data_IF_566138786001
#
_entry.id   IF_566138786001
#
_cell.length_a   1.000
_cell.length_b   1.000
_cell.length_c   1.000
_cell.angle_alpha   90.00
_cell.angle_beta   90.00
_cell.angle_gamma   90.00
#
_symmetry.space_group_name_H-M   'P 1'
#
loop_
_entity.id
_entity.type
_entity.pdbx_description
1 polymer ?
#
# COMPACT_ATOMS: atom_id res chain seq x y z
N UNK A 1 69.46 12.77 36.10
CA UNK A 1 69.95 13.11 34.42
C UNK A 1 68.50 12.68 33.73
N UNK A 2 67.83 13.81 33.21
CA UNK A 2 66.71 13.76 32.60
C UNK A 2 66.72 13.01 31.52
N UNK A 3 66.19 12.04 31.05
CA UNK A 3 66.06 11.73 29.40
C UNK A 3 65.14 12.35 28.64
N UNK A 4 66.15 12.72 27.76
CA UNK A 4 65.54 13.91 26.69
C UNK A 4 64.37 13.03 25.53
N UNK A 5 63.37 13.46 25.53
CA UNK A 5 62.04 13.13 24.48
C UNK A 5 62.59 13.14 23.12
N UNK A 6 62.44 11.97 22.47
CA UNK A 6 62.89 11.33 20.87
C UNK A 6 62.57 12.56 19.87
N UNK A 7 62.88 12.73 18.82
CA UNK A 7 63.44 13.68 17.70
C UNK A 7 61.71 13.37 17.20
N UNK A 8 60.89 14.45 16.43
CA UNK A 8 59.87 14.32 15.45
C UNK A 8 59.76 13.47 14.25
N UNK A 9 60.82 13.24 13.87
CA UNK A 9 61.19 12.62 12.76
C UNK A 9 61.62 11.15 13.04
N UNK A 10 61.27 10.72 14.20
CA UNK A 10 60.76 9.03 14.82
C UNK A 10 59.56 8.74 14.62
N UNK A 11 58.64 9.19 13.81
CA UNK A 11 57.37 8.62 13.39
C UNK A 11 57.67 7.70 12.68
N UNK A 12 57.85 6.91 12.93
CA UNK A 12 57.55 5.39 12.07
C UNK A 12 56.46 4.87 11.21
N UNK A 13 56.31 4.81 10.39
CA UNK A 13 54.61 5.17 9.52
C UNK A 13 54.32 3.63 10.19
N UNK A 14 52.79 3.61 10.58
CA UNK A 14 52.34 2.21 10.94
C UNK A 14 51.71 1.92 9.83
N UNK A 15 52.46 0.90 9.98
CA UNK A 15 52.28 -0.12 8.76
C UNK A 15 51.14 -0.85 8.99
N UNK A 16 50.85 -1.22 10.37
CA UNK A 16 49.42 -1.60 10.40
C UNK A 16 48.03 -1.14 10.71
N UNK A 17 48.11 0.55 10.22
CA UNK A 17 46.42 0.94 9.87
C UNK A 17 45.84 0.42 8.53
N UNK A 18 44.62 -0.28 8.77
CA UNK A 18 44.17 -0.81 8.04
C UNK A 18 43.05 0.46 7.22
N UNK A 19 43.55 1.41 6.43
CA UNK A 19 43.12 2.17 5.88
C UNK A 19 42.54 2.05 4.67
N UNK A 20 42.53 0.12 4.18
CA UNK A 20 42.07 -0.15 3.09
C UNK A 20 41.03 -1.16 3.34
N UNK A 21 39.85 -0.25 4.02
CA UNK A 21 38.70 -0.87 4.34
C UNK A 21 37.81 -1.00 2.93
N UNK A 22 37.50 -2.04 2.02
CA UNK A 22 37.04 -2.21 1.32
C UNK A 22 35.75 -1.59 0.76
N UNK A 23 36.29 -0.32 -0.11
CA UNK A 23 34.81 -0.32 -0.89
C UNK A 23 33.68 -0.95 -1.09
N UNK A 24 32.81 -1.42 -0.44
CA UNK A 24 31.53 -1.76 -0.67
C UNK A 24 30.92 -1.34 -2.00
N UNK A 25 31.17 -2.25 -3.20
CA UNK A 25 30.93 -1.32 -4.95
C UNK A 25 29.30 -0.60 -4.56
N UNK A 26 29.55 0.93 -4.45
CA UNK A 26 27.92 1.46 -4.32
C UNK A 26 27.29 1.22 -5.19
N UNK A 27 26.53 0.75 -4.35
CA UNK A 27 25.05 0.48 -5.01
C UNK A 27 24.27 0.76 -6.29
N UNK A 28 25.05 -0.54 -7.41
CA UNK A 28 24.36 -0.04 -8.41
C UNK A 28 22.72 0.36 -8.83
N UNK A 29 22.35 1.71 -9.11
CA UNK A 29 21.21 1.71 -8.74
C UNK A 29 21.09 0.73 -10.45
N UNK A 30 20.18 -0.04 -9.44
CA UNK A 30 19.13 -0.75 -11.09
C UNK A 30 18.31 0.05 -11.42
N UNK A 31 18.97 0.11 -12.94
CA UNK A 31 18.17 0.87 -13.69
C UNK A 31 17.26 0.28 -14.04
N UNK A 32 15.60 1.13 -13.89
CA UNK A 32 14.02 0.59 -14.15
C UNK A 32 14.27 0.61 -15.17
N UNK A 33 13.77 -0.89 -15.95
CA UNK A 33 13.69 -1.25 -17.18
C UNK A 33 12.78 -0.58 -17.77
N UNK A 34 13.02 -0.39 -19.34
CA UNK A 34 12.09 0.74 -20.15
C UNK A 34 10.79 0.09 -20.06
N UNK A 35 9.72 1.60 -19.65
CA UNK A 35 8.17 1.05 -19.72
C UNK A 35 7.97 1.56 -21.45
N UNK A 36 7.17 0.20 -22.29
CA UNK A 36 6.75 0.03 -23.16
C UNK A 36 5.12 1.10 -23.80
N UNK A 37 4.95 1.61 -24.79
CA UNK A 37 4.01 2.30 -24.86
C UNK A 37 2.47 1.06 -24.67
N UNK A 38 2.53 0.02 -24.96
CA UNK A 38 1.35 -0.90 -24.23
C UNK A 38 1.40 -0.84 -22.95
N UNK A 39 2.37 -0.87 -22.49
CA UNK A 39 2.31 -1.64 -21.24
C UNK A 39 1.38 0.03 -20.12
N UNK A 40 1.81 1.39 -20.75
CA UNK A 40 0.70 2.77 -19.93
C UNK A 40 -0.25 2.20 -20.25
N UNK A 41 -0.17 1.67 -21.94
CA UNK A 41 -2.19 2.21 -22.42
C UNK A 41 -3.02 0.94 -21.61
N UNK A 42 -2.36 -0.14 -21.56
CA UNK A 42 -2.77 -1.48 -20.66
C UNK A 42 -3.52 -1.07 -19.25
N UNK A 43 -2.07 -0.17 -18.23
CA UNK A 43 -2.64 0.30 -16.75
C UNK A 43 -3.71 1.15 -16.88
N UNK A 44 -3.55 2.10 -18.33
CA UNK A 44 -4.52 3.50 -18.07
C UNK A 44 -5.83 3.04 -18.55
N UNK A 45 -6.24 1.59 -19.28
CA UNK A 45 -7.45 1.18 -19.58
C UNK A 45 -7.86 0.54 -18.72
N UNK A 46 -6.92 -0.46 -17.77
CA UNK A 46 -7.23 -1.10 -16.41
C UNK A 46 -7.64 -0.35 -15.40
N UNK A 47 -6.79 1.00 -14.95
CA UNK A 47 -7.43 2.01 -14.10
C UNK A 47 -8.73 2.32 -14.22
N UNK A 48 -9.15 2.76 -15.73
CA UNK A 48 -9.71 3.74 -16.21
C UNK A 48 -10.90 2.31 -16.10
N UNK A 49 -10.97 1.14 -16.46
CA UNK A 49 -11.86 0.17 -16.33
C UNK A 49 -12.73 0.25 -14.78
N UNK A 50 -11.71 -0.16 -13.90
CA UNK A 50 -11.57 -0.65 -12.83
C UNK A 50 -12.26 0.71 -11.73
N UNK A 51 -12.16 1.74 -12.29
CA UNK A 51 -12.53 2.95 -11.12
C UNK A 51 -13.95 2.96 -11.88
N UNK A 52 -14.52 3.00 -13.16
CA UNK A 52 -15.49 3.43 -13.81
C UNK A 52 -16.17 2.36 -13.18
N UNK A 53 -16.11 1.15 -12.94
CA UNK A 53 -17.17 -0.22 -12.54
C UNK A 53 -17.28 0.38 -10.84
N UNK A 54 -16.65 0.45 -10.14
CA UNK A 54 -16.40 1.20 -8.61
C UNK A 54 -17.57 2.23 -8.17
N UNK A 55 -17.39 3.38 -9.42
CA UNK A 55 -18.27 4.33 -9.85
C UNK A 55 -19.35 4.15 -9.81
N UNK A 56 -19.53 3.15 -11.22
CA UNK A 56 -21.14 3.13 -11.71
C UNK A 56 -21.32 1.82 -10.17
N UNK A 57 -21.20 1.03 -9.46
CA UNK A 57 -21.39 0.36 -8.27
C UNK A 57 -22.11 1.50 -7.51
N UNK A 58 -21.41 2.47 -7.02
CA UNK A 58 -22.08 3.69 -6.01
C UNK A 58 -22.90 4.13 -6.70
N UNK A 59 -22.99 4.24 -8.19
CA UNK A 59 -24.49 4.99 -8.22
C UNK A 59 -25.55 4.56 -8.20
N UNK A 60 -25.78 2.98 -8.37
CA UNK A 60 -26.30 2.27 -8.27
C UNK A 60 -27.08 1.92 -6.65
N UNK A 61 -25.47 2.05 -5.67
CA UNK A 61 -25.76 1.78 -4.06
C UNK A 61 -25.44 3.21 -3.98
N UNK A 62 -26.77 4.23 -3.28
CA UNK A 62 -26.70 5.52 -3.36
C UNK A 62 -26.28 6.00 -1.64
N UNK A 63 -26.05 4.88 -1.21
CA UNK A 63 -25.66 4.59 0.40
C UNK A 63 -23.90 4.43 0.48
N UNK A 64 -23.32 4.30 -0.62
CA UNK A 64 -21.87 4.79 -0.56
C UNK A 64 -21.48 6.16 -1.07
N UNK A 65 -20.80 6.44 -0.23
CA UNK A 65 -19.94 7.94 -0.72
C UNK A 65 -18.84 7.73 -1.65
N UNK A 66 -18.76 8.69 -2.46
CA UNK A 66 -17.20 9.32 -3.33
C UNK A 66 -16.31 8.66 -2.44
N UNK A 67 -16.15 8.98 -1.15
CA UNK A 67 -14.91 8.76 -0.21
C UNK A 67 -13.98 7.56 -0.61
N UNK A 68 -15.16 6.58 -0.74
CA UNK A 68 -14.54 5.26 -1.45
C UNK A 68 -13.79 5.20 -2.39
N UNK A 69 -14.51 5.78 -3.70
CA UNK A 69 -13.44 5.68 -4.48
C UNK A 69 -11.93 6.52 -4.32
N UNK A 70 -11.56 7.46 -3.09
CA UNK A 70 -10.31 7.62 -2.94
C UNK A 70 -9.49 6.57 -2.64
N UNK A 71 -10.09 5.38 -1.84
CA UNK A 71 -9.34 4.26 -1.71
C UNK A 71 -9.22 3.51 -2.65
N UNK A 72 -10.02 3.22 -3.64
CA UNK A 72 -10.04 2.39 -4.66
C UNK A 72 -9.00 3.40 -5.97
N UNK A 73 -9.01 4.86 -5.47
CA UNK A 73 -7.91 5.12 -6.52
C UNK A 73 -6.63 4.47 -6.14
N UNK A 74 -6.21 4.63 -5.06
CA UNK A 74 -4.70 4.10 -4.41
C UNK A 74 -4.46 2.85 -5.23
N UNK A 75 -5.90 1.94 -4.84
CA UNK A 75 -5.61 0.09 -5.01
C UNK A 75 -5.71 0.38 -6.59
N UNK A 76 -6.11 1.59 -7.66
CA UNK A 76 -5.70 1.43 -8.98
C UNK A 76 -4.23 1.70 -9.38
N UNK A 77 -3.59 2.48 -8.78
CA UNK A 77 -2.31 2.66 -9.22
C UNK A 77 -1.47 1.77 -8.30
N UNK A 78 -1.89 0.79 -7.44
CA UNK A 78 -0.88 -0.48 -6.93
C UNK A 78 -1.37 -1.41 -8.01
N UNK A 79 -2.79 -1.72 -8.44
CA UNK A 79 -3.50 -3.02 -9.19
C UNK A 79 -2.77 -2.38 -10.88
N UNK A 80 -2.91 -1.65 -11.10
CA UNK A 80 -2.59 -1.49 -12.46
C UNK A 80 -1.47 -0.60 -13.14
N UNK A 81 -0.52 0.21 -12.27
CA UNK A 81 0.23 0.58 -12.25
C UNK A 81 1.84 0.22 -11.82
N UNK A 82 1.35 -0.83 -10.88
CA UNK A 82 2.48 -1.80 -9.97
C UNK A 82 1.91 -3.21 -10.14
N UNK A 83 1.18 -4.07 -11.07
CA UNK A 83 0.24 -5.34 -10.68
C UNK A 83 1.28 -6.49 -9.52
N UNK A 84 3.15 -6.35 -10.00
CA UNK A 84 4.08 -7.38 -9.36
C UNK A 84 4.38 -6.98 -7.63
N UNK A 85 3.99 -5.55 -7.38
CA UNK A 85 4.11 -5.41 -6.35
C UNK A 85 3.20 -6.38 -5.39
N UNK A 86 3.93 -6.50 -4.42
CA UNK A 86 3.73 -7.73 -3.05
C UNK A 86 2.29 -7.13 -2.43
N UNK A 87 2.31 -5.51 -2.52
CA UNK A 87 1.00 -5.08 -2.00
C UNK A 87 -0.07 -5.16 -3.47
N UNK A 88 0.09 -5.29 -3.83
CA UNK A 88 -0.74 -5.24 -5.38
C UNK A 88 -1.58 -6.84 -5.27
N UNK A 89 -0.80 -7.71 -4.44
CA UNK A 89 -1.22 -9.23 -4.62
C UNK A 89 -2.81 -9.22 -3.99
N UNK A 90 -3.59 -10.27 -5.03
CA UNK A 90 -5.00 -10.46 -4.34
C UNK A 90 -5.19 -10.61 -2.67
N UNK A 91 -4.49 -11.47 -2.41
CA UNK A 91 -4.80 -11.73 -0.54
C UNK A 91 -4.53 -10.03 0.23
N UNK A 92 -3.46 -9.24 -0.57
CA UNK A 92 -3.35 -8.19 0.39
C UNK A 92 -4.47 -7.10 0.01
N UNK A 93 -4.96 -7.21 -1.57
CA UNK A 93 -6.11 -6.04 -1.38
C UNK A 93 -6.87 -6.59 -0.82
N UNK A 94 -7.96 -7.83 -1.06
CA UNK A 94 -8.55 -8.51 -0.36
C UNK A 94 -8.61 -8.04 1.90
N UNK A 95 -7.59 -8.86 1.70
CA UNK A 95 -7.51 -8.95 3.07
C UNK A 95 -7.18 -7.44 4.08
N UNK A 96 -6.53 -6.65 3.15
CA UNK A 96 -6.35 -5.48 3.79
C UNK A 96 -7.37 -4.52 3.76
N UNK A 97 -8.55 -4.79 2.56
CA UNK A 97 -9.58 -3.99 3.05
C UNK A 97 -10.57 -4.78 3.50
N UNK A 98 -11.01 -5.85 3.86
CA UNK A 98 -11.45 -6.05 5.07
C UNK A 98 -11.37 -6.25 6.57
N UNK A 99 -9.81 -6.61 7.03
CA UNK A 99 -9.44 -5.45 7.84
C UNK A 99 -9.73 -4.43 8.17
N UNK A 100 -9.44 -3.31 7.43
CA UNK A 100 -9.68 -1.78 7.63
C UNK A 100 -10.79 -1.85 7.86
N UNK A 101 -12.48 -2.45 6.92
CA UNK A 101 -13.22 -2.47 7.41
C UNK A 101 -13.79 -2.50 8.32
N UNK A 102 -13.55 -3.51 8.55
CA UNK A 102 -14.11 -3.76 10.39
C UNK A 102 -13.40 -3.30 11.11
N UNK A 103 -12.00 -2.60 11.57
CA UNK A 103 -11.62 -1.89 11.97
C UNK A 103 -12.23 -0.54 13.05
N UNK A 104 -12.24 0.12 11.36
CA UNK A 104 -12.72 1.33 11.09
C UNK A 104 -14.35 1.53 11.52
N UNK A 105 -15.28 0.74 11.76
CA UNK A 105 -16.55 0.77 11.59
C UNK A 105 -16.33 0.37 13.21
N UNK A 106 -15.67 -0.54 13.14
CA UNK A 106 -15.70 -0.68 15.36
C UNK A 106 -14.99 0.69 16.13
N UNK A 107 -14.06 1.26 15.43
CA UNK A 107 -13.83 2.52 16.12
C UNK A 107 -14.72 3.70 15.83
N UNK A 108 -15.55 3.46 14.96
CA UNK A 108 -16.19 4.52 14.76
C UNK A 108 -17.53 4.32 15.57
N UNK A 109 -17.99 2.74 16.68
CA UNK A 109 -19.01 2.59 16.84
C UNK A 109 -19.13 2.58 18.33
N UNK A 110 -17.43 2.31 18.66
CA UNK A 110 -17.04 1.53 20.12
C UNK A 110 -16.47 2.70 20.88
N UNK A 111 -15.57 3.30 19.97
CA UNK A 111 -15.19 4.61 20.85
C UNK A 111 -15.39 5.91 21.36
N UNK A 112 -15.04 6.47 22.01
CA UNK A 112 -15.64 8.00 22.29
C UNK A 112 -15.58 8.59 21.93
N UNK A 113 -16.87 9.78 21.45
CA UNK A 113 -16.66 10.72 20.38
C UNK A 113 -15.78 11.42 20.73
N UNK A 114 -14.62 11.41 20.18
CA UNK A 114 -13.57 12.52 20.15
C UNK A 114 -12.54 11.81 18.59
N UNK A 115 -12.64 12.84 17.69
CA UNK A 115 -12.67 12.67 16.25
C UNK A 115 -11.51 11.92 16.11
N UNK A 116 -10.52 12.68 16.53
CA UNK A 116 -8.96 12.35 16.65
C UNK A 116 -8.54 10.99 17.25
N UNK A 117 -9.01 10.86 18.24
CA UNK A 117 -8.69 9.14 19.00
C UNK A 117 -9.53 8.28 17.44
N UNK A 118 -10.40 8.39 17.04
CA UNK A 118 -11.27 7.58 16.39
C UNK A 118 -10.39 7.30 15.34
N UNK A 119 -9.95 8.51 14.31
CA UNK A 119 -9.54 8.55 13.34
C UNK A 119 -8.00 7.81 13.43
N UNK A 120 -7.35 8.00 14.54
CA UNK A 120 -6.06 7.80 14.55
C UNK A 120 -6.04 6.17 15.28
N UNK A 121 -7.33 6.00 15.39
CA UNK A 121 -7.04 4.32 16.14
C UNK A 121 -7.49 3.37 14.87
N UNK A 122 -8.43 4.02 14.16
CA UNK A 122 -8.76 3.16 12.84
C UNK A 122 -8.14 3.17 12.25
N UNK A 123 -6.44 3.94 11.60
CA UNK A 123 -5.91 3.60 10.66
C UNK A 123 -4.54 2.65 11.34
N UNK A 124 -4.46 3.17 12.57
CA UNK A 124 -2.94 2.71 13.13
C UNK A 124 -3.58 1.32 13.91
N UNK A 125 -4.39 0.47 14.17
CA UNK A 125 -5.01 -0.37 14.90
C UNK A 125 -5.05 -1.17 13.12
N UNK A 126 -5.69 -0.99 12.20
CA UNK A 126 -5.79 -1.45 10.68
C UNK A 126 -4.33 -1.82 10.55
N UNK A 127 -3.47 -0.54 10.39
CA UNK A 127 -2.17 -1.00 9.76
C UNK A 127 -1.61 -2.22 10.64
N UNK A 128 -1.87 -2.10 12.40
CA UNK A 128 -1.15 -3.65 12.83
C UNK A 128 -1.92 -5.11 12.55
N UNK A 129 -2.80 -4.94 12.34
CA UNK A 129 -3.57 -6.06 12.06
C UNK A 129 -3.18 -6.62 10.78
N UNK A 130 -2.79 -5.65 9.72
CA UNK A 130 -2.77 -6.11 8.29
C UNK A 130 -1.19 -6.37 8.53
N UNK A 131 -0.60 -5.66 9.41
CA UNK A 131 0.84 -6.46 9.45
C UNK A 131 1.01 -7.75 10.09
N UNK A 132 -0.15 -7.87 11.30
CA UNK A 132 0.00 -9.46 11.86
C UNK A 132 -0.85 -10.48 10.80
N UNK A 133 -1.27 -10.24 10.26
CA UNK A 133 -1.95 -11.13 9.10
C UNK A 133 -1.48 -11.28 7.60
N UNK A 134 -0.01 -10.75 7.48
CA UNK A 134 0.36 -10.37 6.30
C UNK A 134 -0.47 -9.98 5.53
N UNK A 135 -1.15 -9.46 5.44
CA UNK A 135 -2.24 -8.61 4.70
C UNK A 135 -2.09 -6.97 3.73
N UNK A 136 -0.73 -6.37 4.14
CA UNK A 136 -0.76 -5.28 3.83
C UNK A 136 -0.98 -4.66 2.47
N UNK A 137 -2.37 -3.67 2.84
CA UNK A 137 -2.60 -3.11 1.17
C UNK A 137 -2.71 -1.45 1.78
N UNK A 138 -1.88 -0.85 1.89
CA UNK A 138 -2.21 0.61 2.02
C UNK A 138 -3.23 1.45 1.43
N UNK A 139 -3.86 1.28 0.43
CA UNK A 139 -4.80 1.68 0.57
C UNK A 139 -6.35 1.26 1.38
N UNK A 140 -6.23 0.18 2.14
CA UNK A 140 -6.63 -0.55 3.69
C UNK A 140 -6.56 0.82 4.42
N UNK A 141 -5.29 1.96 4.83
CA UNK A 141 -5.30 2.79 5.45
C UNK A 141 -6.50 3.88 5.86
N UNK A 142 -6.53 3.99 4.04
CA UNK A 142 -7.75 4.86 3.91
C UNK A 142 -9.25 4.50 4.11
N UNK A 143 -9.35 3.00 3.85
CA UNK A 143 -10.30 2.36 3.89
C UNK A 143 -11.22 2.91 5.64
N UNK A 144 -10.19 2.59 6.53
CA UNK A 144 -10.42 2.41 7.42
C UNK A 144 -10.84 4.02 8.19
N UNK A 145 -10.32 5.12 7.70
CA UNK A 145 -9.84 6.34 7.98
C UNK A 145 -11.69 6.47 7.60
N UNK A 146 -12.30 6.39 5.80
CA UNK A 146 -13.07 6.57 6.12
C UNK A 146 -14.63 6.09 6.66
N UNK A 147 -14.28 4.62 6.65
CA UNK A 147 -15.45 4.86 8.12
C UNK A 147 -16.11 5.52 9.26
N UNK A 148 -14.85 5.87 9.82
CA UNK A 148 -14.50 7.02 11.20
C UNK A 148 -15.59 8.57 10.31
N UNK A 149 -14.77 8.92 9.08
CA UNK A 149 -14.99 10.55 8.34
C UNK A 149 -15.99 10.60 7.73
N UNK A 150 -16.74 9.27 6.93
CA UNK A 150 -17.49 9.25 6.10
C UNK A 150 -18.44 10.24 6.71
N UNK A 151 -19.62 10.38 5.84
CA UNK A 151 -20.82 11.09 5.94
C UNK A 151 -21.93 9.93 6.33
N UNK A 152 -22.97 10.24 7.60
CA UNK A 152 -23.92 9.88 8.03
C UNK A 152 -24.63 8.14 6.85
N UNK A 153 -24.84 8.58 5.46
CA UNK A 153 -24.86 7.61 5.12
C UNK A 153 -23.84 6.04 4.69
N UNK A 154 -22.68 6.45 5.08
CA UNK A 154 -21.72 5.54 5.56
C UNK A 154 -21.77 5.13 7.34
N UNK A 155 -21.94 6.00 7.67
CA UNK A 155 -21.89 5.39 9.26
C UNK A 155 -23.53 4.32 9.36
N UNK A 156 -24.78 4.82 8.50
CA UNK A 156 -25.66 4.12 8.89
C UNK A 156 -25.55 2.91 8.22
N UNK A 157 -24.57 2.54 7.32
CA UNK A 157 -24.48 1.52 6.93
C UNK A 157 -23.74 0.06 8.31
N UNK A 158 -22.70 0.77 8.89
CA UNK A 158 -22.84 0.10 10.33
C UNK A 158 -21.72 -1.10 9.69
N UNK A 159 -21.90 -2.21 10.05
CA UNK A 159 -20.78 -3.31 9.70
C UNK A 159 -21.50 -3.89 8.28
N UNK A 160 -22.63 -3.03 7.67
CA UNK A 160 -22.46 -3.74 6.50
C UNK A 160 -21.98 -3.02 5.46
N UNK A 161 -20.83 -1.95 5.96
CA UNK A 161 -20.00 -1.03 5.09
C UNK A 161 -18.41 -2.17 4.41
N UNK A 162 -18.62 -2.99 4.93
CA UNK A 162 -17.59 -4.14 4.68
C UNK A 162 -18.32 -4.65 3.18
N UNK A 163 -19.67 -4.62 2.68
CA UNK A 163 -20.07 -5.06 1.61
C UNK A 163 -19.50 -4.60 0.65
N UNK A 164 -20.00 -3.39 0.30
CA UNK A 164 -19.48 -2.57 -0.84
C UNK A 164 -18.33 -1.73 -1.42
N UNK A 165 -17.26 -1.96 0.07
CA UNK A 165 -15.76 -2.17 0.06
C UNK A 165 -15.35 -3.40 -0.65
N UNK A 166 -15.46 -4.78 0.27
CA UNK A 166 -15.26 -6.11 -0.55
C UNK A 166 -15.81 -6.35 -2.14
N UNK A 167 -17.07 -5.49 -2.61
CA UNK A 167 -17.71 -6.03 -3.70
C UNK A 167 -16.49 -5.12 -5.23
N UNK A 168 -16.73 -3.44 -4.48
CA UNK A 168 -15.43 -2.49 -5.24
C UNK A 168 -14.09 -3.67 -5.38
N UNK A 169 -13.15 -3.93 -4.21
CA UNK A 169 -12.32 -4.37 -4.11
C UNK A 169 -12.16 -5.89 -5.31
N UNK A 170 -12.82 -6.72 -4.84
CA UNK A 170 -13.66 -7.62 -6.61
C UNK A 170 -13.15 -7.29 -7.44
N UNK A 171 -14.67 -6.50 -8.06
CA UNK A 171 -14.41 -5.70 -8.97
C UNK A 171 -13.21 -5.33 -9.35
N UNK A 172 -12.16 -4.56 -8.89
CA UNK A 172 -11.15 -4.10 -9.16
C UNK A 172 -10.31 -5.17 -9.35
N UNK A 173 -9.93 -6.33 -8.46
CA UNK A 173 -9.15 -7.74 -8.91
C UNK A 173 -9.77 -7.96 -10.51
N UNK A 174 -11.05 -8.03 -10.62
CA UNK A 174 -11.36 -9.04 -12.12
C UNK A 174 -11.34 -8.49 -13.10
N UNK A 175 -10.91 -6.97 -12.51
CA UNK A 175 -10.00 -6.21 -14.39
C UNK A 175 -8.60 -6.41 -13.79
N UNK A 176 -8.01 -6.15 -12.91
CA UNK A 176 -6.81 -6.52 -13.25
C UNK A 176 -6.13 -7.77 -13.23
N UNK A 177 -7.17 -8.62 -13.03
CA UNK A 177 -6.56 -10.03 -13.83
C UNK A 177 -7.06 -10.42 -15.00
N UNK A 178 -7.68 -9.37 -15.76
CA UNK A 178 -7.95 -9.15 -17.70
C UNK A 178 -6.58 -8.26 -17.81
N UNK A 179 -6.89 -7.08 -17.50
CA UNK A 179 -5.56 -6.22 -18.09
C UNK A 179 -4.26 -6.79 -17.82
N UNK A 180 -4.20 -6.80 -16.66
CA UNK A 180 -2.49 -7.52 -16.59
C UNK A 180 -2.15 -8.75 -17.87
N UNK A 181 -2.86 -9.58 -17.48
CA UNK A 181 -2.94 -11.30 -18.35
C UNK A 181 -3.03 -10.43 -20.00
N UNK A 182 -3.78 -9.54 -20.34
CA UNK A 182 -3.83 -9.53 -21.50
C UNK A 182 -2.65 -9.00 -22.39
N UNK A 183 -2.03 -7.93 -21.42
CA UNK A 183 -0.44 -7.60 -21.88
C UNK A 183 0.44 -8.49 -21.80
N UNK A 184 0.77 -8.86 -20.51
CA UNK A 184 1.76 -9.69 -20.55
C UNK A 184 1.08 -11.52 -19.63
N UNK A 185 0.77 -12.56 -20.38
CA UNK A 185 0.09 -13.35 -19.81
C UNK A 185 0.60 -13.83 -18.42
N UNK A 186 0.21 -14.19 -17.11
CA UNK A 186 0.92 -15.00 -15.98
C UNK A 186 1.39 -13.82 -15.62
N UNK A 187 1.45 -12.52 -15.72
CA UNK A 187 2.14 -11.38 -15.04
C UNK A 187 1.63 -11.15 -13.86
N UNK A 188 0.15 -11.66 -13.48
CA UNK A 188 -0.98 -11.26 -12.06
C UNK A 188 -2.15 -12.44 -12.00
N UNK A 189 -2.15 -12.83 -10.64
CA UNK A 189 -1.09 -12.51 -9.92
C UNK A 189 0.20 -13.42 -9.72
N UNK A 190 0.78 -12.45 -9.26
CA UNK A 190 2.63 -13.04 -9.54
C UNK A 190 2.58 -13.94 -7.84
N UNK A 191 1.97 -13.81 -7.06
CA UNK A 191 2.02 -14.73 -6.02
C UNK A 191 0.56 -14.91 -4.72
N UNK A 192 -0.23 -15.86 -3.88
CA UNK A 192 -1.56 -15.93 -3.43
C UNK A 192 -0.77 -15.90 -1.98
N UNK A 193 0.19 -16.16 -1.83
CA UNK A 193 0.65 -16.08 0.02
C UNK A 193 1.44 -14.99 0.19
#
# INVERSE_FOLDING_TARGET
MTDKPPRRDEIVPDVDHPAHARTKPLLRHRRRPPVGPLQVLAAWLGAFLGIALVAAMVEVLPRLHLLVIGSFGASAVLLYGAPRAPFSQPRNLIGGHLISALVGVACFKYLPDVAVLKEAMAVATAIALMVATHTIHPPGGATALIAVIGPPAVHDLGWGYVFPVLTGAVLMLFVALISNNLYQRGSYPDRWD
#
